data_IF_900102066423
#
_entry.id   IF_900102066423
#
_cell.length_a   1.000
_cell.length_b   1.000
_cell.length_c   1.000
_cell.angle_alpha   90.00
_cell.angle_beta   90.00
_cell.angle_gamma   90.00
#
_symmetry.space_group_name_H-M   'P 1'
#
loop_
_entity.id
_entity.type
_entity.pdbx_description
1 polymer ?
#
# COMPACT_ATOMS: atom_id res chain seq x y z
N UNK A 1 12.59 -2.14 2.96
CA UNK A 1 11.10 -2.73 2.87
C UNK A 1 10.10 -2.27 1.51
N UNK A 2 9.67 -3.29 0.73
CA UNK A 2 9.38 -3.73 -0.38
C UNK A 2 8.32 -4.01 -0.15
N UNK A 3 6.53 -2.76 -0.50
CA UNK A 3 5.36 -3.21 -0.53
C UNK A 3 4.84 -3.68 -1.82
N UNK A 4 4.37 -4.66 -2.03
CA UNK A 4 3.30 -4.90 -2.93
C UNK A 4 1.88 -5.08 -2.84
N UNK A 5 1.78 -3.76 -3.52
CA UNK A 5 0.35 -3.23 -3.66
C UNK A 5 -0.94 -3.51 -4.58
N UNK A 6 -2.12 -3.69 -4.38
CA UNK A 6 -3.07 -3.42 -5.67
C UNK A 6 -4.53 -4.27 -5.60
N UNK A 7 -5.28 -4.38 -6.46
CA UNK A 7 -6.81 -5.06 -6.51
C UNK A 7 -6.63 -6.55 -5.46
N UNK A 8 -7.66 -6.68 -5.34
CA UNK A 8 -7.63 -8.34 -5.21
C UNK A 8 -7.66 -8.98 -6.37
N UNK A 9 -7.06 -10.28 -6.36
CA UNK A 9 -6.56 -11.39 -7.31
C UNK A 9 -5.20 -10.76 -8.49
N UNK A 10 -4.95 -9.34 -8.29
CA UNK A 10 -3.89 -9.15 -9.29
C UNK A 10 -2.89 -9.80 -9.40
N UNK A 11 -2.37 -10.60 -8.23
CA UNK A 11 -1.66 -11.41 -8.24
C UNK A 11 0.06 -11.38 -6.91
N UNK A 12 -0.56 -10.50 -6.38
CA UNK A 12 0.32 -10.29 -5.25
C UNK A 12 0.86 -11.77 -4.19
N UNK A 13 0.15 -12.34 -3.80
CA UNK A 13 0.01 -13.52 -3.24
C UNK A 13 0.65 -14.63 -4.11
N UNK A 14 0.56 -14.75 -5.07
CA UNK A 14 1.24 -15.38 -6.21
C UNK A 14 2.70 -15.40 -6.31
N UNK A 15 2.86 -13.97 -6.71
CA UNK A 15 4.28 -13.72 -6.88
C UNK A 15 5.15 -13.58 -5.33
N UNK A 16 4.88 -13.49 -4.38
CA UNK A 16 5.21 -13.87 -3.46
C UNK A 16 5.24 -15.57 -3.18
N UNK A 17 4.97 -16.38 -3.17
CA UNK A 17 4.23 -17.90 -3.31
C UNK A 17 5.77 -17.92 -4.57
N UNK A 18 5.99 -17.76 -5.33
CA UNK A 18 7.08 -18.12 -6.13
C UNK A 18 8.10 -17.93 -6.03
N UNK A 19 8.65 -16.26 -5.07
CA UNK A 19 9.81 -16.08 -4.05
C UNK A 19 10.17 -16.95 -3.60
N UNK A 20 8.60 -17.44 -2.47
CA UNK A 20 9.30 -18.86 -1.40
C UNK A 20 9.79 -20.18 -2.32
N UNK A 21 9.08 -19.88 -3.51
CA UNK A 21 8.98 -21.63 -3.80
C UNK A 21 8.15 -22.36 -3.40
N UNK A 22 7.09 -21.95 -3.00
CA UNK A 22 5.70 -22.83 -3.06
C UNK A 22 4.87 -22.77 -4.36
N UNK A 23 5.60 -22.19 -4.99
CA UNK A 23 4.49 -21.81 -6.22
C UNK A 23 5.54 -22.64 -7.53
N UNK A 24 5.18 -22.72 -8.69
CA UNK A 24 6.73 -22.44 -9.73
C UNK A 24 6.75 -21.58 -10.74
N UNK A 25 7.65 -21.25 -11.60
CA UNK A 25 7.70 -20.04 -12.12
C UNK A 25 7.67 -20.28 -13.46
N UNK A 26 7.00 -20.16 -14.62
CA UNK A 26 6.73 -20.63 -15.85
C UNK A 26 8.19 -19.90 -16.73
N UNK A 27 8.23 -18.75 -16.30
CA UNK A 27 9.30 -18.03 -17.19
C UNK A 27 10.18 -16.98 -16.65
N UNK A 28 11.61 -16.78 -16.84
CA UNK A 28 12.31 -15.57 -15.57
C UNK A 28 13.06 -16.58 -14.63
N UNK A 29 14.10 -15.80 -14.23
CA UNK A 29 14.60 -15.80 -13.14
C UNK A 29 14.74 -15.12 -11.82
N UNK A 30 14.53 -15.70 -10.35
CA UNK A 30 14.99 -15.62 -9.00
C UNK A 30 16.13 -15.55 -8.53
N UNK A 31 16.95 -14.42 -8.53
CA UNK A 31 18.09 -14.59 -7.72
C UNK A 31 18.25 -14.04 -5.92
N UNK A 32 18.90 -14.74 -5.30
CA UNK A 32 19.07 -14.35 -4.18
C UNK A 32 20.50 -14.05 -3.69
N UNK A 33 20.47 -12.81 -3.90
CA UNK A 33 22.44 -12.04 -3.36
C UNK A 33 22.98 -12.73 -5.00
N UNK A 34 23.65 -13.16 -5.48
CA UNK A 34 24.48 -13.97 -6.73
C UNK A 34 23.54 -15.43 -7.33
N UNK A 35 23.08 -16.15 -6.00
CA UNK A 35 22.49 -17.18 -6.46
C UNK A 35 21.03 -17.57 -6.91
N UNK A 36 21.22 -17.91 -8.16
CA UNK A 36 19.95 -18.30 -8.91
C UNK A 36 18.81 -19.86 -7.85
N UNK A 37 17.46 -19.23 -7.39
CA UNK A 37 17.06 -20.00 -6.93
C UNK A 37 15.78 -20.76 -6.86
N UNK A 38 15.21 -20.63 -8.63
CA UNK A 38 14.36 -21.14 -8.80
C UNK A 38 14.06 -22.33 -8.35
N UNK A 39 15.20 -23.19 -8.67
CA UNK A 39 15.11 -25.08 -8.00
C UNK A 39 15.37 -25.14 -7.01
N UNK A 40 15.76 -24.21 -6.11
CA UNK A 40 15.50 -24.61 -4.72
C UNK A 40 13.95 -24.99 -4.08
N UNK A 41 14.10 -26.32 -3.38
CA UNK A 41 12.81 -25.91 -2.33
C UNK A 41 12.77 -25.03 -0.97
N UNK A 42 11.64 -24.64 -1.11
CA UNK A 42 11.44 -23.61 -0.21
C UNK A 42 12.46 -23.76 1.25
N UNK A 43 12.72 -24.51 1.89
CA UNK A 43 13.53 -25.07 3.22
C UNK A 43 14.68 -24.28 3.11
N UNK A 44 15.74 -24.33 1.18
CA UNK A 44 16.44 -23.93 0.97
C UNK A 44 17.02 -22.51 0.63
N UNK A 45 15.83 -21.61 0.33
CA UNK A 45 15.92 -20.35 -0.01
C UNK A 45 16.45 -19.64 1.00
N UNK A 46 16.57 -19.86 2.06
CA UNK A 46 16.64 -19.00 2.88
C UNK A 46 16.05 -17.76 3.57
N UNK A 47 14.43 -18.07 3.10
CA UNK A 47 13.88 -17.05 3.24
C UNK A 47 12.99 -17.56 4.08
N UNK A 48 11.80 -17.00 4.97
CA UNK A 48 10.91 -17.13 5.68
C UNK A 48 9.58 -16.32 5.47
N UNK A 49 8.40 -17.04 5.60
CA UNK A 49 7.30 -16.44 5.57
C UNK A 49 6.27 -16.11 6.20
N UNK A 50 5.83 -15.45 6.82
CA UNK A 50 4.61 -14.99 7.95
C UNK A 50 3.29 -14.82 6.68
N UNK A 51 2.38 -16.01 6.97
CA UNK A 51 0.84 -16.40 5.99
C UNK A 51 0.24 -15.18 6.56
N UNK A 52 -0.78 -14.75 6.13
CA UNK A 52 -2.39 -14.42 6.36
C UNK A 52 -2.89 -14.85 7.73
N UNK A 53 -3.28 -15.98 7.62
CA UNK A 53 -3.77 -16.92 8.55
C UNK A 53 -2.87 -17.44 9.83
N UNK A 54 -1.64 -16.81 9.47
CA UNK A 54 -0.28 -17.06 10.55
C UNK A 54 0.66 -18.52 10.95
N UNK A 55 -1.18 -18.94 10.52
CA UNK A 55 -0.41 -20.82 10.22
C UNK A 55 0.73 -21.34 11.51
N UNK A 56 -0.36 -20.83 12.64
CA UNK A 56 0.72 -21.74 13.86
C UNK A 56 0.12 -23.18 13.90
N UNK A 57 1.14 -24.01 14.60
CA UNK A 57 0.43 -25.47 15.10
C UNK A 57 -0.53 -24.96 16.17
N UNK A 58 -2.01 -25.51 16.44
CA UNK A 58 -2.74 -25.37 17.37
C UNK A 58 -2.10 -25.99 18.69
N UNK A 59 -2.05 -27.35 18.45
CA UNK A 59 -1.25 -28.53 19.49
C UNK A 59 -0.10 -27.78 19.84
N UNK A 60 0.65 -27.02 19.45
CA UNK A 60 1.85 -26.64 20.12
C UNK A 60 2.04 -25.63 20.95
N UNK A 61 2.92 -25.04 21.91
CA UNK A 61 2.81 -23.83 22.43
C UNK A 61 3.51 -22.60 21.83
N UNK A 62 3.72 -21.52 22.35
CA UNK A 62 4.57 -20.84 21.51
C UNK A 62 5.98 -20.97 21.12
N UNK A 63 6.73 -21.51 22.83
CA UNK A 63 8.12 -22.11 22.46
C UNK A 63 7.97 -23.17 21.21
N UNK A 64 6.96 -24.22 21.13
CA UNK A 64 7.35 -25.47 20.22
C UNK A 64 7.30 -24.39 18.97
N UNK A 65 6.05 -23.21 18.62
CA UNK A 65 6.14 -23.19 17.26
C UNK A 65 7.18 -22.72 16.80
N UNK A 66 7.83 -21.81 17.73
CA UNK A 66 9.05 -20.73 17.51
C UNK A 66 10.14 -21.70 17.04
N UNK A 67 10.47 -23.16 17.65
CA UNK A 67 11.44 -23.53 17.86
C UNK A 67 11.34 -25.01 16.57
N UNK A 68 10.30 -24.40 16.01
CA UNK A 68 9.81 -25.69 15.17
C UNK A 68 10.84 -26.27 14.17
N UNK A 69 11.29 -24.61 13.34
CA UNK A 69 11.82 -25.18 11.94
C UNK A 69 13.04 -25.66 12.44
N UNK A 70 13.82 -24.75 13.60
CA UNK A 70 15.36 -25.10 13.87
C UNK A 70 15.51 -26.51 14.34
N UNK A 71 14.25 -27.46 14.92
CA UNK A 71 14.27 -28.92 15.36
C UNK A 71 14.65 -29.23 14.30
N UNK A 72 13.94 -29.18 13.16
CA UNK A 72 13.66 -29.72 11.43
C UNK A 72 15.28 -29.85 11.10
N UNK A 73 15.65 -28.51 11.50
CA UNK A 73 17.15 -27.99 10.98
C UNK A 73 18.39 -28.64 11.68
N UNK A 74 17.68 -29.39 12.90
CA UNK A 74 18.55 -30.31 13.32
C UNK A 74 19.53 -29.65 14.64
N UNK A 75 19.54 -28.53 14.96
CA UNK A 75 20.07 -27.32 15.95
C UNK A 75 19.88 -28.09 17.00
N UNK A 76 21.22 -27.89 17.87
CA UNK A 76 21.06 -28.17 19.38
C UNK A 76 20.14 -27.57 20.46
N UNK A 77 19.65 -28.24 21.45
CA UNK A 77 18.75 -27.99 21.77
C UNK A 77 19.26 -26.62 22.76
N UNK A 78 19.96 -26.26 23.19
CA UNK A 78 20.74 -24.78 24.17
C UNK A 78 20.74 -23.94 22.97
N UNK A 79 20.99 -24.15 21.74
CA UNK A 79 21.31 -23.13 21.02
C UNK A 79 19.74 -22.48 20.59
N UNK A 80 18.42 -23.66 20.42
CA UNK A 80 17.26 -23.19 20.07
C UNK A 80 16.42 -22.38 21.04
N UNK A 81 16.93 -22.91 22.73
CA UNK A 81 16.60 -21.72 23.90
C UNK A 81 17.07 -20.72 23.76
N UNK A 82 18.30 -20.24 23.55
CA UNK A 82 18.79 -18.95 23.24
C UNK A 82 18.22 -18.33 21.91
N UNK A 83 17.94 -18.86 20.83
CA UNK A 83 17.41 -18.34 19.81
C UNK A 83 15.61 -17.51 19.98
N UNK A 84 14.77 -18.83 20.79
CA UNK A 84 13.96 -18.63 20.84
C UNK A 84 13.48 -17.37 21.90
N UNK A 85 14.37 -17.51 22.64
CA UNK A 85 14.44 -16.34 23.96
C UNK A 85 14.69 -15.29 23.57
N UNK A 86 15.83 -15.02 22.75
CA UNK A 86 16.20 -13.64 21.85
C UNK A 86 15.13 -13.19 21.24
N UNK A 87 14.35 -14.07 20.23
CA UNK A 87 13.33 -13.67 19.37
C UNK A 87 12.17 -13.28 20.25
N UNK A 88 11.94 -14.18 21.42
CA UNK A 88 10.77 -13.57 22.59
C UNK A 88 10.95 -12.20 22.71
N UNK A 89 12.02 -12.11 23.52
CA UNK A 89 12.08 -10.59 23.90
C UNK A 89 12.17 -9.60 23.25
N UNK A 90 12.50 -9.62 21.57
CA UNK A 90 12.90 -8.50 20.85
C UNK A 90 11.30 -8.43 20.60
N UNK A 91 10.25 -9.50 20.71
CA UNK A 91 9.09 -9.19 20.32
C UNK A 91 7.90 -9.17 21.61
N UNK A 92 8.10 -8.81 22.76
CA UNK A 92 7.57 -8.68 24.30
C UNK A 92 7.10 -9.97 24.14
N UNK A 93 6.95 -11.26 23.93
CA UNK A 93 6.27 -12.41 24.45
C UNK A 93 6.79 -13.15 25.10
N UNK A 94 7.67 -12.96 25.54
CA UNK A 94 8.66 -13.82 26.93
C UNK A 94 7.73 -14.73 28.10
N UNK A 95 6.40 -13.55 28.35
CA UNK A 95 5.34 -14.44 29.36
C UNK A 95 4.60 -15.37 28.35
N UNK A 96 4.48 -15.07 27.42
CA UNK A 96 3.44 -16.44 26.71
C UNK A 96 4.33 -17.88 26.00
N UNK A 97 5.24 -18.29 25.71
CA UNK A 97 5.77 -19.13 25.65
C UNK A 97 5.38 -20.47 26.11
N UNK A 98 5.20 -20.52 26.75
CA UNK A 98 3.87 -21.79 27.53
C UNK A 98 2.56 -21.70 26.86
N UNK A 99 1.93 -20.50 26.18
CA UNK A 99 0.64 -20.41 26.03
C UNK A 99 0.48 -21.15 24.55
N UNK A 100 -0.76 -21.86 24.30
CA UNK A 100 -1.21 -22.10 23.08
C UNK A 100 -1.96 -21.06 22.37
N UNK A 101 -1.87 -21.31 20.78
CA UNK A 101 -2.34 -20.28 20.20
C UNK A 101 -4.00 -20.24 20.58
N UNK A 102 -4.65 -20.64 21.11
CA UNK A 102 -6.05 -20.59 21.55
C UNK A 102 -6.31 -19.53 23.10
N UNK A 103 -5.70 -18.85 23.12
CA UNK A 103 -4.90 -18.64 24.46
C UNK A 103 -4.33 -17.54 24.18
N UNK A 104 -4.34 -17.15 22.81
CA UNK A 104 -3.40 -15.60 22.71
C UNK A 104 -4.42 -14.67 21.71
N UNK A 105 -4.34 -12.97 21.79
CA UNK A 105 -5.19 -12.35 20.90
C UNK A 105 -4.93 -12.85 19.50
N UNK A 106 -5.27 -11.86 18.83
CA UNK A 106 -4.89 -11.61 17.16
C UNK A 106 -3.17 -11.05 16.89
N UNK A 107 -2.97 -10.17 17.62
CA UNK A 107 -1.77 -9.08 17.76
C UNK A 107 -0.94 -10.04 18.14
N UNK A 108 -0.88 -11.13 19.40
CA UNK A 108 0.15 -12.05 20.21
C UNK A 108 0.34 -13.31 19.43
N UNK A 109 -0.86 -13.84 18.38
CA UNK A 109 -0.69 -14.77 17.39
C UNK A 109 0.33 -14.26 16.35
N UNK A 110 -0.16 -12.88 16.15
CA UNK A 110 1.18 -12.76 14.91
C UNK A 110 2.36 -12.37 15.39
N UNK A 111 2.13 -11.76 16.61
CA UNK A 111 3.99 -11.62 16.81
C UNK A 111 4.69 -13.11 16.82
N UNK A 112 4.07 -14.01 17.53
CA UNK A 112 4.34 -15.84 17.37
C UNK A 112 4.89 -16.24 16.22
N UNK A 113 3.90 -15.78 15.16
CA UNK A 113 4.07 -16.03 13.88
C UNK A 113 5.74 -15.42 13.04
N UNK A 114 5.75 -13.98 13.66
CA UNK A 114 7.01 -13.33 13.24
C UNK A 114 7.92 -13.97 14.04
N UNK A 115 7.95 -14.17 15.71
CA UNK A 115 8.76 -14.80 16.04
C UNK A 115 9.33 -16.37 15.57
N UNK A 116 8.60 -17.31 14.54
CA UNK A 116 8.95 -18.37 14.05
C UNK A 116 9.84 -18.16 12.90
N UNK A 117 9.57 -17.00 12.47
CA UNK A 117 10.54 -16.77 11.17
C UNK A 117 11.58 -15.96 11.52
N UNK A 118 11.88 -15.02 12.35
CA UNK A 118 12.76 -14.64 12.93
C UNK A 118 14.03 -15.54 13.71
N UNK A 119 13.36 -16.35 14.69
CA UNK A 119 14.32 -17.38 15.04
C UNK A 119 15.06 -18.36 13.83
N UNK A 120 14.74 -17.99 12.30
CA UNK A 120 15.38 -18.84 11.52
C UNK A 120 16.74 -18.37 10.60
N UNK A 121 16.53 -16.62 11.12
CA UNK A 121 17.76 -15.45 10.64
C UNK A 121 17.95 -15.79 8.98
N UNK A 122 16.24 -15.42 8.79
CA UNK A 122 16.56 -15.39 6.77
C UNK A 122 17.18 -14.30 6.45
N UNK A 123 17.31 -14.06 5.45
CA UNK A 123 17.98 -13.03 4.56
C UNK A 123 16.86 -12.19 3.86
N UNK A 124 15.86 -12.85 3.82
CA UNK A 124 14.64 -12.19 3.03
C UNK A 124 13.15 -12.15 4.25
N UNK A 125 12.49 -11.31 4.86
CA UNK A 125 11.37 -11.92 4.83
C UNK A 125 9.83 -11.66 3.85
N UNK A 126 9.23 -12.73 3.99
CA UNK A 126 7.91 -12.45 3.18
C UNK A 126 6.55 -12.35 3.75
N UNK A 127 5.98 -11.04 3.81
CA UNK A 127 4.86 -10.77 4.95
C UNK A 127 3.40 -11.04 3.90
N UNK A 128 2.49 -12.28 4.04
CA UNK A 128 1.45 -12.39 3.04
C UNK A 128 0.36 -11.59 3.68
N UNK A 129 -0.07 -10.74 3.32
CA UNK A 129 -1.76 -10.03 4.06
C UNK A 129 -1.08 -10.16 5.79
N UNK A 130 -0.27 -9.86 6.32
CA UNK A 130 -0.10 -10.11 7.79
C UNK A 130 -1.09 -9.56 8.95
N UNK A 131 -1.59 -8.24 8.72
CA UNK A 131 -2.65 -7.55 9.38
C UNK A 131 -3.86 -7.57 9.73
N UNK A 132 -4.44 -8.16 7.94
CA UNK A 132 -5.27 -8.12 7.72
C UNK A 132 -6.96 -8.49 8.41
N UNK A 133 -6.61 -9.48 8.98
CA UNK A 133 -7.10 -10.02 10.13
C UNK A 133 -7.44 -9.67 11.65
N UNK A 134 -6.75 -8.45 11.63
CA UNK A 134 -7.02 -7.38 12.89
C UNK A 134 -8.16 -5.95 12.89
N UNK A 135 -8.48 -6.11 13.95
CA UNK A 135 -9.10 -4.62 14.19
C UNK A 135 -8.31 -3.45 13.53
N UNK A 136 -8.82 -2.51 13.77
CA UNK A 136 -8.39 -1.21 12.99
C UNK A 136 -7.43 -0.68 13.81
N UNK A 137 -7.67 -0.34 15.59
CA UNK A 137 -6.92 -0.19 16.23
C UNK A 137 -5.38 -0.93 16.63
N UNK A 138 -5.80 -2.42 16.71
CA UNK A 138 -4.66 -3.30 16.74
C UNK A 138 -3.92 -3.64 15.41
N UNK A 139 -4.41 -3.04 14.23
CA UNK A 139 -3.72 -3.04 13.34
C UNK A 139 -2.69 -1.59 13.27
N UNK A 140 -3.18 -0.58 13.68
CA UNK A 140 -2.49 0.43 13.71
C UNK A 140 -1.33 0.69 14.31
N UNK A 141 -1.50 -0.16 15.85
CA UNK A 141 -0.45 -0.46 16.57
C UNK A 141 0.75 -1.48 16.03
N UNK A 142 0.28 -2.42 15.38
CA UNK A 142 1.03 -3.76 14.88
C UNK A 142 1.78 -2.81 13.59
N UNK A 143 1.09 -1.96 12.82
CA UNK A 143 1.98 -1.29 12.10
C UNK A 143 3.60 -0.79 12.42
N UNK A 144 3.36 -0.17 13.43
CA UNK A 144 4.32 0.45 14.17
C UNK A 144 5.35 -0.52 15.16
N UNK A 145 4.98 -1.55 14.98
CA UNK A 145 6.07 -3.11 16.07
C UNK A 145 6.50 -3.12 14.81
N UNK A 146 6.00 -3.40 13.59
CA UNK A 146 6.53 -3.71 12.22
C UNK A 146 7.76 -2.57 11.83
N UNK A 147 7.49 -1.43 11.63
CA UNK A 147 8.44 -0.72 11.63
C UNK A 147 9.83 -0.72 12.51
N UNK A 148 9.07 -0.40 13.69
CA UNK A 148 10.35 -0.84 14.59
C UNK A 148 11.20 -2.17 14.35
N UNK A 149 10.50 -3.26 14.15
CA UNK A 149 10.86 -4.35 13.90
C UNK A 149 12.17 -4.60 12.90
N UNK A 150 11.93 -3.81 11.98
CA UNK A 150 12.81 -3.72 10.58
C UNK A 150 13.87 -3.13 10.83
N UNK A 151 13.43 -1.72 11.49
CA UNK A 151 14.42 -1.17 12.24
C UNK A 151 15.68 -1.47 12.62
N UNK A 152 15.25 -2.33 13.83
CA UNK A 152 16.02 -3.06 14.37
C UNK A 152 17.04 -4.81 13.59
N UNK A 153 16.25 -4.87 13.06
CA UNK A 153 16.98 -6.33 12.21
C UNK A 153 17.49 -6.37 11.13
N UNK A 154 17.06 -4.58 10.41
CA UNK A 154 18.23 -4.63 9.02
C UNK A 154 17.89 -5.11 8.12
N UNK A 155 16.61 -6.03 7.93
CA UNK A 155 16.84 -7.58 7.23
C UNK A 155 15.91 -6.91 5.78
N UNK A 156 15.88 -7.70 4.67
CA UNK A 156 15.20 -7.33 3.79
C UNK A 156 13.53 -8.05 4.25
N UNK A 157 12.63 -7.11 3.28
CA UNK A 157 11.35 -7.47 3.39
C UNK A 157 10.41 -7.17 2.88
N UNK A 158 9.34 -8.00 2.27
CA UNK A 158 8.52 -7.66 1.07
C UNK A 158 6.96 -8.40 2.01
N UNK A 159 6.41 -7.27 1.70
CA UNK A 159 5.03 -7.58 2.31
C UNK A 159 3.66 -7.02 1.81
N UNK A 160 3.07 -7.83 1.03
CA UNK A 160 2.10 -7.62 0.27
C UNK A 160 0.42 -7.45 1.19
N UNK A 161 0.06 -6.12 0.61
CA UNK A 161 -1.28 -5.79 1.54
C UNK A 161 -2.09 -5.44 0.78
N UNK A 162 -3.23 -5.46 0.95
CA UNK A 162 -4.56 -4.20 0.17
C UNK A 162 -4.79 -3.10 0.26
N UNK A 163 -3.83 -2.75 1.89
CA UNK A 163 -4.26 -1.57 2.58
C UNK A 163 -3.43 -0.52 2.42
N UNK A 164 -3.71 0.96 1.57
CA UNK A 164 -2.63 1.98 1.25
C UNK A 164 -2.22 2.44 2.17
N UNK A 165 -2.60 2.65 3.24
CA UNK A 165 -2.12 3.32 4.37
C UNK A 165 -0.70 2.41 5.32
N UNK A 166 -1.12 0.94 5.25
CA UNK A 166 0.70 0.28 5.12
C UNK A 166 1.12 0.79 4.25
N UNK A 167 0.76 0.34 2.65
CA UNK A 167 1.90 0.62 1.94
C UNK A 167 2.77 1.90 2.04
N UNK A 168 1.84 2.83 2.50
CA UNK A 168 2.32 4.31 2.48
C UNK A 168 3.66 4.38 3.58
N UNK A 169 3.09 3.91 4.54
CA UNK A 169 3.90 4.29 5.96
C UNK A 169 4.72 3.14 6.03
N UNK A 170 4.50 1.92 5.55
CA UNK A 170 5.96 0.87 5.81
C UNK A 170 7.21 1.28 4.66
N UNK A 171 7.09 1.04 3.94
CA UNK A 171 7.65 0.89 2.45
C UNK A 171 8.52 2.36 2.22
N UNK A 172 9.83 1.41 2.33
CA UNK A 172 10.70 2.36 1.51
C UNK A 172 10.74 2.32 -0.15
N UNK A 173 9.94 1.20 -0.81
CA UNK A 173 9.53 1.28 -1.99
C UNK A 173 7.90 0.25 -1.92
N UNK A 174 7.37 0.97 -2.88
CA UNK A 174 6.27 0.33 -3.33
C UNK A 174 5.87 -0.20 -5.02
N UNK A 175 5.30 -1.51 -5.01
CA UNK A 175 4.89 -1.98 -6.57
C UNK A 175 3.77 -1.97 -6.24
N UNK A 176 3.31 -1.30 -7.56
CA UNK A 176 1.47 -1.60 -7.52
C UNK A 176 1.41 -2.17 -8.71
N UNK A 177 0.29 -3.41 -8.61
CA UNK A 177 0.28 -4.35 -9.33
C UNK A 177 -1.09 -4.08 -9.92
N UNK A 178 -1.19 -5.19 -11.16
CA UNK A 178 -2.57 -4.72 -11.59
C UNK A 178 -2.68 -5.96 -12.71
N UNK A 179 -3.68 -6.51 -12.52
CA UNK A 179 -3.49 -7.94 -13.56
C UNK A 179 -2.46 -8.49 -13.82
N UNK A 180 -1.66 -8.61 -12.93
CA UNK A 180 0.00 -9.57 -13.26
C UNK A 180 1.08 -8.59 -13.49
N UNK A 181 0.64 -7.01 -13.45
CA UNK A 181 1.61 -5.79 -14.28
C UNK A 181 2.44 -4.74 -13.51
N UNK A 182 3.29 -4.68 -13.44
CA UNK A 182 3.62 -3.61 -12.53
C UNK A 182 3.76 -2.19 -13.09
N UNK A 183 2.11 -1.81 -12.78
CA UNK A 183 2.28 -0.16 -13.27
C UNK A 183 2.87 0.60 -13.11
N UNK A 184 3.37 0.24 -11.45
CA UNK A 184 4.50 1.55 -11.26
C UNK A 184 5.42 1.21 -10.35
N UNK A 185 6.56 1.01 -9.52
CA UNK A 185 8.12 0.56 -8.90
C UNK A 185 8.64 2.48 -8.38
N UNK A 186 8.17 2.67 -7.26
CA UNK A 186 8.91 4.19 -6.69
C UNK A 186 9.07 4.39 -4.97
N UNK A 187 9.17 5.17 -4.64
CA UNK A 187 8.91 5.42 -3.26
C UNK A 187 7.60 5.93 -2.60
N UNK A 188 7.13 6.15 -1.60
CA UNK A 188 5.60 6.15 -1.59
C UNK A 188 5.29 7.60 -1.73
N UNK A 189 6.41 8.75 -1.69
CA UNK A 189 6.24 10.01 -2.21
C UNK A 189 5.77 9.97 -3.96
N UNK A 190 6.52 9.13 -4.59
CA UNK A 190 6.80 9.23 -6.20
C UNK A 190 5.31 8.70 -6.60
N UNK A 191 4.83 7.61 -5.84
CA UNK A 191 3.73 7.08 -6.00
C UNK A 191 2.46 7.47 -5.95
N UNK A 192 2.56 8.64 -4.89
CA UNK A 192 1.14 9.05 -4.76
C UNK A 192 1.17 10.87 -5.63
N UNK A 193 2.78 11.45 -5.63
CA UNK A 193 2.66 12.35 -6.13
C UNK A 193 2.96 12.69 -7.63
N UNK A 194 3.69 11.95 -8.07
CA UNK A 194 3.45 11.68 -9.61
C UNK A 194 3.30 10.32 -10.26
N UNK A 195 1.60 10.25 -9.98
CA UNK A 195 0.96 8.74 -10.71
C UNK A 195 1.50 8.16 -12.32
N UNK A 196 1.91 7.32 -12.70
CA UNK A 196 2.23 7.17 -14.12
C UNK A 196 0.87 7.00 -14.75
N UNK A 197 0.06 6.87 -14.21
CA UNK A 197 -1.09 6.72 -14.99
C UNK A 197 -2.75 6.76 -14.34
N UNK A 198 -4.12 6.83 -14.85
CA UNK A 198 -4.74 6.96 -14.30
C UNK A 198 -4.99 5.71 -13.07
N UNK A 199 -4.80 4.89 -13.55
CA UNK A 199 -4.81 3.41 -12.65
C UNK A 199 -4.19 3.80 -11.01
N UNK A 200 -3.16 4.11 -10.94
CA UNK A 200 -2.13 4.36 -10.12
C UNK A 200 -2.88 5.41 -9.45
N UNK A 201 -3.37 6.85 -10.10
CA UNK A 201 -4.16 7.92 -9.50
C UNK A 201 -5.16 7.84 -9.09
N UNK A 202 -5.88 6.56 -9.40
CA UNK A 202 -6.90 6.75 -8.73
C UNK A 202 -7.08 5.43 -7.62
N UNK A 203 -6.18 4.11 -7.70
CA UNK A 203 -6.01 3.57 -6.72
C UNK A 203 -5.29 4.20 -5.28
N UNK A 204 -4.50 4.65 -5.67
CA UNK A 204 -3.26 5.30 -4.46
C UNK A 204 -4.17 6.67 -3.63
N UNK A 205 -4.69 7.11 -2.41
CA UNK A 205 -4.83 7.71 -2.13
C UNK A 205 -6.67 7.52 -1.47
N UNK A 206 -7.03 7.82 -0.74
CA UNK A 206 -8.81 7.98 0.11
C UNK A 206 -9.19 9.10 0.51
N UNK A 207 -9.77 9.99 -0.36
CA UNK A 207 -10.75 9.27 -1.47
C UNK A 207 -9.61 9.71 -2.47
N UNK A 208 -9.99 8.58 -3.57
CA UNK A 208 -9.48 8.92 -4.99
C UNK A 208 -9.47 9.87 -5.48
N UNK A 209 -8.47 10.48 -6.62
CA UNK A 209 -8.18 11.07 -7.43
C UNK A 209 -9.17 11.49 -8.17
N UNK A 210 -9.60 12.83 -8.30
CA UNK A 210 -10.96 13.59 -8.94
C UNK A 210 -9.99 13.34 -10.30
N UNK A 211 -10.71 12.52 -11.58
CA UNK A 211 -10.44 12.50 -12.95
C UNK A 211 -11.15 13.16 -14.04
N UNK A 212 -11.10 13.85 -14.33
CA UNK A 212 -12.15 15.06 -15.40
C UNK A 212 -11.59 14.52 -16.77
N UNK A 213 -12.65 14.12 -17.46
CA UNK A 213 -11.95 13.86 -19.28
C UNK A 213 -12.10 15.26 -19.47
N UNK A 214 -10.87 15.38 -20.60
CA UNK A 214 -11.74 16.46 -21.36
C UNK A 214 -11.59 16.35 -22.99
N UNK A 215 -12.51 16.27 -23.69
CA UNK A 215 -12.66 16.40 -24.85
C UNK A 215 -11.71 16.89 -25.64
N UNK A 216 -11.56 16.92 -27.09
CA UNK A 216 -10.82 17.63 -28.35
C UNK A 216 -11.64 18.68 -28.54
N UNK A 217 -12.79 18.71 -28.30
CA UNK A 217 -13.52 20.05 -28.65
C UNK A 217 -13.54 21.49 -27.33
N UNK A 218 -12.91 20.81 -26.70
CA UNK A 218 -12.71 21.76 -24.97
C UNK A 218 -11.26 21.87 -25.03
N UNK A 219 -10.82 21.68 -25.84
CA UNK A 219 -9.11 22.00 -26.35
C UNK A 219 -9.53 23.48 -27.24
N UNK A 220 -8.82 24.83 -26.31
CA UNK A 220 -9.07 25.43 -27.56
C UNK A 220 -7.61 26.43 -28.52
N UNK A 221 -6.84 25.87 -27.89
CA UNK A 221 -5.38 25.60 -28.40
C UNK A 221 -4.50 24.62 -27.63
N UNK A 222 -3.27 24.85 -28.28
CA UNK A 222 -2.49 23.93 -27.95
C UNK A 222 -1.79 23.71 -26.42
N UNK A 223 -2.38 24.77 -25.45
CA UNK A 223 -2.06 24.96 -24.35
C UNK A 223 -3.01 25.55 -23.20
N UNK A 224 -4.59 25.80 -23.90
CA UNK A 224 -5.59 26.17 -22.76
C UNK A 224 -6.76 25.64 -23.60
N UNK A 225 -7.56 25.22 -21.81
CA UNK A 225 -8.52 24.00 -22.40
C UNK A 225 -9.63 25.31 -21.51
N UNK A 226 -11.03 24.38 -21.98
CA UNK A 226 -12.48 24.92 -21.20
C UNK A 226 -12.55 23.88 -20.62
N UNK A 227 -12.42 24.43 -18.90
CA UNK A 227 -13.59 23.10 -18.55
C UNK A 227 -14.46 24.16 -17.92
N UNK A 228 -15.87 23.50 -17.45
CA UNK A 228 -16.89 24.08 -17.13
C UNK A 228 -16.80 25.00 -17.25
N UNK A 229 -16.88 25.89 -18.51
CA UNK A 229 -16.78 27.41 -19.35
C UNK A 229 -16.30 27.75 -18.41
N UNK A 230 -14.62 27.92 -18.02
CA UNK A 230 -13.59 28.51 -17.50
C UNK A 230 -12.69 28.03 -18.83
N UNK A 231 -12.10 28.78 -19.09
CA UNK A 231 -10.91 29.10 -20.13
C UNK A 231 -9.18 29.18 -19.19
N UNK A 232 -8.90 27.96 -19.20
CA UNK A 232 -7.40 27.72 -18.06
C UNK A 232 -6.38 27.44 -19.32
N UNK A 233 -5.46 28.60 -19.11
CA UNK A 233 -3.89 28.23 -19.90
C UNK A 233 -3.16 27.62 -18.89
N UNK A 234 -2.37 26.96 -19.49
CA UNK A 234 -1.06 25.95 -18.81
C UNK A 234 -0.05 26.00 -19.86
N UNK A 235 0.88 26.61 -19.13
CA UNK A 235 2.38 27.40 -19.99
C UNK A 235 3.16 26.17 -20.53
N UNK A 236 3.38 25.20 -19.79
CA UNK A 236 4.52 24.22 -19.96
C UNK A 236 3.80 22.63 -20.21
N UNK A 237 2.45 23.08 -20.63
CA UNK A 237 1.69 22.11 -21.63
C UNK A 237 1.61 22.08 -22.94
N UNK A 238 1.27 20.89 -24.16
CA UNK A 238 0.97 21.26 -25.13
C UNK A 238 -0.38 19.90 -25.26
N UNK A 239 -1.42 20.55 -25.51
CA UNK A 239 -2.78 19.26 -25.91
C UNK A 239 -2.88 18.94 -27.27
N UNK A 240 -3.06 17.70 -27.53
CA UNK A 240 -3.36 17.50 -29.02
C UNK A 240 -4.41 16.79 -29.54
N UNK A 241 -4.75 16.13 -28.71
CA UNK A 241 -5.91 14.84 -28.29
C UNK A 241 -7.01 15.28 -27.15
N UNK A 242 -8.01 14.36 -26.68
CA UNK A 242 -8.17 14.43 -25.54
C UNK A 242 -7.53 13.88 -24.73
N UNK A 243 -7.29 14.84 -23.39
CA UNK A 243 -6.57 14.34 -21.79
C UNK A 243 -7.89 13.77 -20.69
N UNK A 244 -7.08 13.75 -19.59
CA UNK A 244 -7.81 13.89 -18.63
C UNK A 244 -6.86 14.62 -17.66
N UNK A 245 -7.47 15.45 -16.79
CA UNK A 245 -7.31 16.09 -15.96
C UNK A 245 -7.43 15.54 -14.72
N UNK A 246 -5.87 15.74 -13.54
CA UNK A 246 -6.26 14.58 -12.50
C UNK A 246 -6.35 15.96 -11.25
N UNK A 247 -6.84 16.05 -10.56
CA UNK A 247 -6.59 16.97 -8.77
C UNK A 247 -6.95 15.74 -8.11
N UNK A 248 -5.99 16.00 -6.36
CA UNK A 248 -6.60 14.92 -5.60
C UNK A 248 -7.66 16.33 -4.85
N UNK A 249 -8.02 15.38 -4.08
CA UNK A 249 -9.54 15.96 -3.08
C UNK A 249 -8.84 16.92 -1.87
N UNK A 250 -7.87 16.61 -1.17
CA UNK A 250 -7.11 18.14 -0.35
C UNK A 250 -6.34 18.93 -1.23
N UNK A 251 -6.58 18.94 -2.32
CA UNK A 251 -5.44 19.95 -3.35
C UNK A 251 -6.68 20.96 -3.47
N UNK A 252 -8.06 20.79 -3.44
CA UNK A 252 -9.25 21.28 -3.61
C UNK A 252 -9.41 22.60 -2.54
N UNK A 253 -9.28 23.75 -2.14
CA UNK A 253 -9.86 24.72 -1.28
C UNK A 253 -11.33 24.80 -1.65
N UNK A 254 -11.83 25.30 -0.43
CA UNK A 254 -13.21 26.05 -0.13
C UNK A 254 -13.02 27.58 -0.08
N UNK A 255 -12.09 27.66 -0.09
CA UNK A 255 -11.71 29.16 -0.61
C UNK A 255 -11.34 30.07 -1.69
N UNK A 256 -11.36 31.46 -2.33
CA UNK A 256 -11.25 31.78 -3.71
C UNK A 256 -9.89 32.32 -3.56
N UNK A 257 -9.10 31.52 -3.42
CA UNK A 257 -7.58 31.96 -3.40
C UNK A 257 -6.54 31.12 -4.15
N UNK A 258 -7.19 30.38 -5.43
CA UNK A 258 -5.98 29.92 -6.33
C UNK A 258 -6.98 29.97 -7.84
N UNK A 259 -5.99 29.84 -8.62
CA UNK A 259 -6.25 30.09 -10.47
C UNK A 259 -7.32 29.73 -10.64
N UNK A 260 -8.01 28.38 -10.56
CA UNK A 260 -8.67 27.43 -11.23
C UNK A 260 -10.17 27.20 -10.22
N UNK A 261 -11.07 28.00 -10.78
CA UNK A 261 -12.36 28.51 -9.70
C UNK A 261 -13.36 27.73 -10.23
N UNK A 262 -14.18 27.22 -9.73
CA UNK A 262 -15.64 26.54 -10.24
C UNK A 262 -16.63 26.72 -9.58
N UNK A 263 -18.21 26.38 -9.52
CA UNK A 263 -19.43 26.35 -8.43
C UNK A 263 -20.05 25.65 -8.39
N UNK A 264 -19.94 24.78 -7.52
CA UNK A 264 -20.51 23.55 -7.85
C UNK A 264 -21.92 22.96 -6.78
N UNK A 265 -22.20 21.80 -6.83
CA UNK A 265 -23.56 21.84 -5.98
C UNK A 265 -22.86 20.30 -5.13
N UNK A 266 -23.44 20.75 -3.63
CA UNK A 266 -23.10 19.70 -2.73
C UNK A 266 -24.23 18.82 -2.92
N UNK A 267 -24.22 17.22 -2.89
CA UNK A 267 -24.69 16.30 -3.41
C UNK A 267 -24.33 15.48 -1.72
N UNK A 268 -23.49 15.38 -1.02
CA UNK A 268 -23.12 14.84 -0.05
C UNK A 268 -21.96 14.78 1.05
N UNK A 269 -21.91 14.89 2.40
CA UNK A 269 -20.68 15.30 2.85
C UNK A 269 -21.09 14.24 3.97
N UNK A 270 -19.82 13.73 3.84
CA UNK A 270 -19.44 12.43 5.31
C UNK A 270 -18.82 13.19 6.46
N UNK A 271 -18.76 13.41 7.40
CA UNK A 271 -18.09 14.41 8.76
C UNK A 271 -17.60 13.24 9.44
N UNK A 272 -16.54 12.92 9.16
CA UNK A 272 -15.23 11.97 10.28
C UNK A 272 -14.69 12.65 11.56
N UNK A 273 -15.44 13.95 11.73
CA UNK A 273 -14.82 14.60 13.18
C UNK A 273 -13.66 15.45 12.99
N UNK A 274 -12.67 14.65 12.45
CA UNK A 274 -11.28 15.39 12.08
C UNK A 274 -11.50 16.22 10.30
N UNK A 275 -11.98 15.76 9.62
CA UNK A 275 -11.97 16.19 8.29
C UNK A 275 -13.62 15.79 7.79
N UNK A 276 -13.86 16.14 6.77
CA UNK A 276 -14.49 16.15 5.67
C UNK A 276 -14.94 15.54 4.49
N UNK A 277 -15.60 14.90 4.08
CA UNK A 277 -15.13 14.13 2.70
C UNK A 277 -16.75 14.56 1.99
N UNK A 278 -16.28 15.96 0.78
CA UNK A 278 -17.73 16.46 0.31
C UNK A 278 -17.78 16.36 -0.91
N UNK A 279 -18.95 15.47 -1.31
CA UNK A 279 -19.16 14.87 -2.50
C UNK A 279 -19.66 16.08 -3.45
N UNK A 280 -19.16 16.44 -4.55
CA UNK A 280 -19.78 17.34 -5.06
C UNK A 280 -20.25 17.03 -6.57
N UNK A 281 -21.12 18.10 -7.56
CA UNK A 281 -21.68 17.45 -8.59
C UNK A 281 -21.28 18.68 -9.52
N UNK A 282 -20.49 18.95 -10.70
CA UNK A 282 -20.68 19.80 -11.94
C UNK A 282 -20.52 19.27 -12.66
N UNK A 283 -21.52 19.69 -13.89
CA UNK A 283 -21.87 19.80 -15.86
C UNK A 283 -21.98 18.30 -15.30
N UNK A 284 -22.76 17.65 -14.76
CA UNK A 284 -22.78 15.67 -14.47
C UNK A 284 -21.36 14.86 -14.23
N UNK A 285 -20.26 15.92 -13.55
CA UNK A 285 -18.81 15.12 -13.36
C UNK A 285 -19.08 15.32 -11.37
N UNK A 286 -18.82 13.96 -10.66
CA UNK A 286 -18.37 13.97 -9.32
C UNK A 286 -16.86 14.59 -9.28
N UNK A 287 -17.33 15.45 -8.11
CA UNK A 287 -15.86 16.15 -8.02
C UNK A 287 -15.77 15.95 -6.40
N UNK A 288 -14.90 15.22 -5.68
CA UNK A 288 -14.96 14.65 -4.20
C UNK A 288 -13.53 16.27 -3.69
N UNK A 289 -14.26 16.40 -2.57
CA UNK A 289 -13.62 17.46 -1.79
C UNK A 289 -13.21 16.84 -0.56
N UNK A 290 -11.97 16.96 -0.25
CA UNK A 290 -11.61 16.70 1.32
C UNK A 290 -11.14 17.87 2.26
N UNK A 291 -11.13 18.39 3.25
CA UNK A 291 -11.32 19.70 4.27
C UNK A 291 -11.64 19.56 5.52
N UNK A 292 -11.01 20.04 6.68
CA UNK A 292 -11.37 20.32 7.89
C UNK A 292 -12.63 21.47 8.09
N UNK A 293 -12.98 22.25 7.51
CA UNK A 293 -13.69 23.62 7.22
C UNK A 293 -14.79 22.93 7.48
N UNK A 294 -15.77 23.69 8.02
CA UNK A 294 -17.11 23.70 8.08
C UNK A 294 -17.66 24.18 6.69
N UNK A 295 -18.69 22.93 6.32
CA UNK A 295 -19.14 23.08 5.19
C UNK A 295 -20.84 23.36 5.68
N UNK A 296 -21.39 24.43 5.02
CA UNK A 296 -22.83 24.92 4.81
C UNK A 296 -23.56 25.43 3.75
N UNK A 297 -24.68 24.63 3.28
CA UNK A 297 -25.41 25.44 2.12
C UNK A 297 -25.13 24.03 0.85
N UNK A 298 -25.95 24.48 0.26
CA UNK A 298 -26.25 23.20 -1.44
C UNK A 298 -25.02 24.10 -2.25
N UNK A 299 -24.75 24.73 -2.29
CA UNK A 299 -23.68 25.05 -3.63
C UNK A 299 -22.66 25.61 -2.57
N UNK A 300 -20.98 25.56 -3.45
CA UNK A 300 -19.57 26.40 -2.90
C UNK A 300 -18.94 26.81 -4.16
N UNK A 301 -18.29 27.52 -3.60
CA UNK A 301 -17.01 27.89 -4.97
C UNK A 301 -16.22 27.29 -4.49
N UNK A 302 -15.80 26.46 -5.06
CA UNK A 302 -14.32 25.60 -5.17
C UNK A 302 -12.96 26.19 -5.94
N UNK A 303 -11.76 26.24 -5.35
CA UNK A 303 -10.43 26.71 -5.74
C UNK A 303 -9.17 25.91 -5.59
N UNK A 304 -8.71 25.78 -7.29
CA UNK A 304 -7.72 24.57 -7.37
C UNK A 304 -6.31 24.92 -7.66
N UNK A 305 -5.17 25.25 -7.56
CA UNK A 305 -3.69 25.51 -8.20
C UNK A 305 -3.55 24.45 -9.47
N UNK A 306 -3.31 25.53 -10.37
CA UNK A 306 -2.91 24.68 -11.97
C UNK A 306 -1.05 23.91 -11.53
N UNK A 307 -0.51 24.01 -10.56
CA UNK A 307 0.52 23.26 -9.96
C UNK A 307 0.35 22.04 -9.72
N UNK A 308 -0.96 21.46 -8.75
CA UNK A 308 -1.83 20.84 -8.63
C UNK A 308 -2.44 19.77 -9.37
N UNK A 309 -2.39 20.13 -10.51
CA UNK A 309 -3.18 19.21 -11.84
C UNK A 309 -1.72 18.40 -12.33
N UNK A 310 -2.77 17.35 -12.43
CA UNK A 310 -1.87 16.32 -12.92
C UNK A 310 -2.68 16.26 -14.53
N UNK A 311 -2.08 15.54 -15.45
CA UNK A 311 -2.48 15.59 -16.99
C UNK A 311 -2.17 14.13 -17.46
N UNK A 312 -3.29 13.41 -18.10
CA UNK A 312 -2.97 12.32 -18.74
C UNK A 312 -3.91 11.82 -20.11
N UNK A 313 -2.83 11.14 -20.82
CA UNK A 313 -3.18 11.24 -22.51
C UNK A 313 -4.23 10.20 -22.44
N UNK A 314 -5.09 9.82 -23.81
CA UNK A 314 -6.01 9.65 -24.05
C UNK A 314 -6.01 7.82 -24.02
N UNK A 315 -4.73 7.42 -23.72
CA UNK A 315 -3.66 5.85 -23.14
C UNK A 315 -4.09 6.06 -21.89
N UNK A 316 -4.65 7.07 -20.87
CA UNK A 316 -4.82 6.96 -19.92
C UNK A 316 -3.19 6.94 -18.99
N UNK A 317 -1.96 7.24 -19.82
CA UNK A 317 -0.66 7.55 -19.40
C UNK A 317 -0.52 8.88 -18.46
N UNK A 318 0.57 9.39 -18.18
CA UNK A 318 0.69 10.43 -17.26
C UNK A 318 1.75 11.54 -18.42
N UNK A 319 1.54 12.52 -18.58
CA UNK A 319 1.74 13.60 -19.55
C UNK A 319 2.61 14.42 -18.43
N UNK A 320 4.27 14.37 -18.68
CA UNK A 320 4.87 15.15 -18.17
C UNK A 320 5.56 16.91 -18.55
#
# INVERSE_FOLDING_TARGET
FIVLVGPSGCGKSTLLRMISGLESIDQGEIYLDTKLINNLIPSKREIAMVFQSYALYPHMNVFENMSFGLKMEKIPKNEIHDKVKSAAATLQIEDLLERKPKQLSGGQRQRVAIGRAITRNPKVFLFDEPLSNLDAALRSEMRVEISKLHKKLKSNIIYVTHDQIEAMTLADRIVVLNNGIIEQFGTPNDIYSDPNNIFVAEFIGSPKMNIIKINKEQIINSNTIELFKNKITFENFEFKDEIYLGVRPENISLKDDNEIKLDVKVDLIENLGFEKIIYTKISGNEIIIKSSENVTGQSLKISFSKDKVLFFDKSKKRIR
#
